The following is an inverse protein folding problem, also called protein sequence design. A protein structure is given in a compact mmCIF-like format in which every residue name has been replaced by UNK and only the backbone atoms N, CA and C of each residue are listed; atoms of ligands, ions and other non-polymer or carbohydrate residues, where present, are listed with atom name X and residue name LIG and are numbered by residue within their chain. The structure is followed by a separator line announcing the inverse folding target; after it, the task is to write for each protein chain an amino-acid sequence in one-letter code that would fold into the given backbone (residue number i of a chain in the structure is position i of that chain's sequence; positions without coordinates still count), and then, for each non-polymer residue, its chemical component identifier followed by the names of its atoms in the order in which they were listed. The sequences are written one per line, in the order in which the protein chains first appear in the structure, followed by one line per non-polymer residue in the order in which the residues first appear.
data_IF_930227413514
#
_entry.id   IF_930227413514
#
_cell.length_a   1.000
_cell.length_b   1.000
_cell.length_c   1.000
_cell.angle_alpha   90.00
_cell.angle_beta   90.00
_cell.angle_gamma   90.00
#
_symmetry.space_group_name_H-M   'P 1'
#
loop_
_entity.id
_entity.type
_entity.pdbx_description
1 polymer ?
#
# COMPACT_ATOMS: atom_id res chain seq x y z
N UNK A 1 16.67 11.35 -93.39
CA UNK A 1 16.35 9.98 -93.10
C UNK A 1 15.10 9.98 -92.64
N UNK A 2 13.84 9.80 -92.43
CA UNK A 2 12.52 9.22 -91.12
C UNK A 2 12.46 9.72 -90.14
N UNK A 3 11.72 10.56 -89.73
CA UNK A 3 10.39 10.14 -88.99
C UNK A 3 10.28 9.30 -87.78
N UNK A 4 9.73 10.42 -86.72
CA UNK A 4 8.43 9.89 -86.09
C UNK A 4 8.23 11.07 -85.03
N UNK A 5 7.17 11.64 -84.79
CA UNK A 5 6.10 12.15 -83.76
C UNK A 5 5.71 11.12 -83.48
N UNK A 6 5.45 10.82 -81.74
CA UNK A 6 4.90 10.06 -80.83
C UNK A 6 4.18 11.06 -79.79
N UNK A 7 2.74 12.02 -79.93
CA UNK A 7 2.85 12.32 -78.68
C UNK A 7 1.75 11.15 -77.84
N UNK A 8 2.25 11.14 -76.71
CA UNK A 8 0.82 10.21 -75.94
C UNK A 8 0.70 11.18 -74.61
N UNK A 9 0.10 11.89 -74.10
CA UNK A 9 -0.35 12.46 -72.85
C UNK A 9 -1.59 11.09 -72.15
N UNK A 10 -1.17 10.76 -70.98
CA UNK A 10 -1.69 9.76 -70.23
C UNK A 10 -1.71 10.77 -68.77
N UNK A 11 -2.10 11.30 -68.77
CA UNK A 11 -2.68 11.78 -67.10
C UNK A 11 -3.80 10.78 -66.94
N UNK A 12 -3.75 10.36 -65.94
CA UNK A 12 -5.28 10.26 -65.04
C UNK A 12 -5.69 8.86 -64.97
N UNK A 13 -4.80 8.06 -64.33
CA UNK A 13 -5.33 6.58 -64.15
C UNK A 13 -4.56 6.63 -62.38
N UNK A 14 -4.64 7.57 -61.32
CA UNK A 14 -3.95 7.33 -60.14
C UNK A 14 -4.84 7.26 -59.05
N UNK A 15 -6.34 7.29 -59.70
CA UNK A 15 -7.46 7.70 -58.34
C UNK A 15 -8.04 6.38 -58.43
N UNK A 16 -7.97 5.17 -58.41
CA UNK A 16 -8.91 4.09 -58.09
C UNK A 16 -8.33 3.45 -57.32
N UNK A 17 -6.84 3.75 -56.33
CA UNK A 17 -6.20 2.96 -55.40
C UNK A 17 -6.60 3.48 -54.41
N UNK A 18 -7.20 4.40 -53.93
CA UNK A 18 -7.24 5.14 -52.54
C UNK A 18 -8.67 4.77 -52.14
N UNK A 19 -9.36 3.59 -52.63
CA UNK A 19 -11.09 3.34 -51.92
C UNK A 19 -11.01 1.46 -51.41
N UNK A 20 -9.65 1.33 -51.50
CA UNK A 20 -9.50 -0.27 -51.15
C UNK A 20 -9.22 -0.25 -49.52
N UNK A 21 -8.94 0.82 -48.81
CA UNK A 21 -8.06 0.88 -47.83
C UNK A 21 -8.99 1.59 -46.59
N UNK A 22 -10.38 1.23 -46.47
CA UNK A 22 -11.41 1.93 -45.42
C UNK A 22 -12.22 0.57 -44.73
N UNK A 23 -11.06 -0.58 -44.90
CA UNK A 23 -12.81 -1.65 -44.26
C UNK A 23 -11.90 -2.38 -43.31
N UNK A 24 -10.69 -1.67 -42.21
CA UNK A 24 -10.37 -2.01 -41.04
C UNK A 24 -10.65 -1.00 -39.87
N UNK A 25 -11.95 -0.89 -39.86
CA UNK A 25 -12.23 0.59 -38.71
C UNK A 25 -12.74 -0.90 -37.22
N UNK A 26 -12.06 -0.47 -36.76
CA UNK A 26 -12.35 -0.98 -35.13
C UNK A 26 -13.33 -1.72 -34.79
N UNK A 27 -13.07 -2.86 -34.07
CA UNK A 27 -13.83 -3.28 -32.68
C UNK A 27 -12.39 -3.70 -31.79
N UNK A 28 -12.30 -2.82 -31.01
CA UNK A 28 -11.51 -3.02 -29.79
C UNK A 28 -12.08 -2.28 -28.73
N UNK A 29 -13.39 -2.51 -28.11
CA UNK A 29 -13.75 -1.59 -26.68
C UNK A 29 -14.91 -2.06 -26.84
N UNK A 30 -14.57 -2.84 -25.61
CA UNK A 30 -13.82 -2.87 -23.74
C UNK A 30 -14.32 -4.38 -23.50
N UNK A 31 -13.19 -5.62 -23.14
CA UNK A 31 -13.57 -6.27 -22.28
C UNK A 31 -13.66 -5.79 -20.60
N UNK A 32 -14.84 -4.88 -20.63
CA UNK A 32 -14.88 -4.56 -18.91
C UNK A 32 -14.48 -6.02 -18.36
N UNK A 33 -13.18 -6.19 -17.99
CA UNK A 33 -12.36 -7.28 -16.52
C UNK A 33 -13.35 -6.39 -15.62
N UNK A 34 -13.82 -7.18 -14.62
CA UNK A 34 -14.60 -6.55 -13.31
C UNK A 34 -13.34 -6.90 -12.83
N UNK A 35 -12.25 -5.35 -12.95
CA UNK A 35 -11.34 -5.25 -12.19
C UNK A 35 -12.26 -4.71 -10.80
N UNK A 36 -11.85 -5.82 -9.89
CA UNK A 36 -11.50 -5.51 -8.25
C UNK A 36 -11.25 -4.25 -8.55
N UNK A 37 -10.68 -3.26 -7.56
CA UNK A 37 -10.74 -2.09 -7.38
C UNK A 37 -9.52 -2.55 -6.89
N UNK A 38 -8.05 -2.54 -7.27
CA UNK A 38 -6.59 -3.15 -6.99
C UNK A 38 -6.54 -2.74 -5.33
N UNK A 39 -6.85 -3.48 -4.57
CA UNK A 39 -6.45 -3.03 -2.98
C UNK A 39 -5.39 -2.61 -3.01
N UNK A 40 -5.09 -1.26 -2.61
CA UNK A 40 -4.18 -0.46 -2.32
C UNK A 40 -2.80 -1.14 -1.32
N UNK A 41 -2.30 -1.37 -1.69
CA UNK A 41 -1.12 -2.22 -0.88
C UNK A 41 -1.06 -1.72 0.21
N UNK A 42 -0.31 -2.39 1.58
CA UNK A 42 -0.61 -1.96 2.95
C UNK A 42 0.07 -0.87 2.92
N UNK A 43 1.50 -1.21 2.34
CA UNK A 43 2.80 -0.48 2.19
C UNK A 43 2.39 1.13 2.44
N UNK A 44 1.21 1.57 1.30
CA UNK A 44 0.49 2.58 0.78
C UNK A 44 -0.61 2.77 2.03
N UNK A 45 -1.26 1.82 2.37
CA UNK A 45 -2.53 2.15 3.55
C UNK A 45 -2.14 2.39 4.29
N UNK A 46 -1.28 1.98 4.77
CA UNK A 46 -0.39 2.47 6.86
C UNK A 46 -0.40 3.63 6.70
N UNK A 47 0.13 4.54 5.85
CA UNK A 47 0.99 5.85 5.46
C UNK A 47 -0.02 7.10 6.23
N UNK A 48 0.30 8.06 7.04
CA UNK A 48 -0.35 8.96 7.67
C UNK A 48 -0.12 9.07 9.01
N UNK A 49 -1.09 9.86 9.69
CA UNK A 49 -1.15 9.81 11.33
C UNK A 49 -2.02 9.38 12.04
N UNK A 50 -1.88 8.43 12.91
CA UNK A 50 -2.77 7.66 13.57
C UNK A 50 -2.77 7.84 15.23
N UNK A 51 -3.94 8.37 15.35
CA UNK A 51 -4.24 8.47 17.08
C UNK A 51 -3.89 6.93 17.71
N UNK A 52 -3.07 6.88 18.78
CA UNK A 52 -2.84 6.15 19.57
C UNK A 52 -3.88 6.04 20.63
N UNK A 53 -4.79 4.77 20.83
CA UNK A 53 -6.11 4.53 21.53
C UNK A 53 -5.92 3.79 22.41
N UNK A 54 -5.34 2.75 22.70
CA UNK A 54 -4.59 1.73 23.59
C UNK A 54 -3.31 0.80 23.26
N UNK A 55 -2.89 0.41 24.28
CA UNK A 55 -1.92 -0.83 24.43
C UNK A 55 -2.66 -1.24 25.23
N UNK A 56 -2.64 -2.85 24.74
CA UNK A 56 -3.10 -4.35 25.89
C UNK A 56 -1.47 -5.30 25.85
N UNK A 57 -1.28 -4.95 26.81
CA UNK A 57 -0.09 -6.06 27.34
C UNK A 57 -0.93 -7.10 28.01
N UNK A 58 -0.33 -8.17 27.64
CA UNK A 58 -0.41 -9.69 28.00
C UNK A 58 0.56 -9.79 28.43
N UNK A 59 1.09 -10.97 30.03
CA UNK A 59 2.11 -11.33 30.34
C UNK A 59 2.02 -12.93 30.86
N UNK A 60 2.30 -13.20 30.01
CA UNK A 60 2.22 -15.19 30.43
C UNK A 60 3.51 -15.96 31.16
N UNK A 61 3.53 -15.86 32.26
CA UNK A 61 4.62 -17.03 33.40
C UNK A 61 4.17 -18.39 33.88
N UNK A 62 4.89 -19.40 33.44
CA UNK A 62 4.25 -20.52 34.15
C UNK A 62 3.87 -20.63 35.21
N UNK A 63 2.93 -21.61 35.77
CA UNK A 63 2.56 -21.74 36.42
C UNK A 63 2.02 -20.36 37.54
N UNK A 64 1.43 -19.37 36.59
CA UNK A 64 0.87 -18.15 37.21
C UNK A 64 -0.30 -17.96 36.42
N UNK A 65 -1.55 -17.07 36.58
CA UNK A 65 -2.49 -16.22 35.93
C UNK A 65 -2.27 -15.99 34.79
N UNK A 66 -2.88 -15.14 33.81
CA UNK A 66 -2.30 -14.61 33.09
C UNK A 66 -2.67 -13.31 33.27
N UNK A 67 -1.85 -12.12 33.32
CA UNK A 67 -1.51 -11.17 34.04
C UNK A 67 -2.13 -10.04 32.44
N UNK A 68 -3.06 -8.86 32.69
CA UNK A 68 -3.48 -8.38 31.45
C UNK A 68 -3.86 -6.60 32.11
N UNK A 69 -2.96 -6.03 30.93
CA UNK A 69 -2.90 -4.58 31.43
C UNK A 69 -3.59 -4.04 30.38
N UNK A 70 -4.45 -2.67 30.47
CA UNK A 70 -4.46 -1.86 29.00
C UNK A 70 -4.01 -0.36 29.62
N UNK A 71 -3.36 0.16 28.71
CA UNK A 71 -2.66 1.60 29.08
C UNK A 71 -3.80 2.48 27.88
N UNK A 72 -4.07 3.06 28.01
CA UNK A 72 -5.07 4.54 27.46
C UNK A 72 -4.00 5.15 26.69
N UNK A 73 -3.72 5.79 25.07
CA UNK A 73 -3.64 6.78 24.75
C UNK A 73 -3.80 8.21 25.22
N UNK A 74 -2.96 8.99 25.27
CA UNK A 74 -3.56 10.61 25.90
C UNK A 74 -3.99 11.28 25.03
N UNK A 75 -4.85 12.36 24.83
CA UNK A 75 -4.63 13.40 23.62
C UNK A 75 -3.20 13.50 23.29
N UNK A 76 -3.20 13.83 22.04
CA UNK A 76 -2.30 14.10 20.79
C UNK A 76 -1.40 12.88 20.79
N UNK A 77 -1.20 12.08 21.50
CA UNK A 77 -0.57 10.95 21.32
C UNK A 77 -0.83 10.32 19.57
N UNK A 78 0.16 9.71 18.80
CA UNK A 78 -0.20 9.44 17.97
C UNK A 78 0.99 8.45 17.05
N UNK A 79 1.23 8.13 16.21
CA UNK A 79 2.15 7.35 15.33
C UNK A 79 1.96 8.00 14.26
N UNK A 80 2.93 8.42 13.17
CA UNK A 80 2.74 9.27 11.60
C UNK A 80 3.72 8.32 10.85
N UNK A 81 3.14 7.65 10.14
CA UNK A 81 4.09 6.16 9.19
C UNK A 81 4.28 6.95 8.03
N UNK A 82 5.20 7.53 7.75
CA UNK A 82 5.43 8.72 6.33
C UNK A 82 6.42 7.74 5.35
N UNK A 83 6.62 8.41 4.00
CA UNK A 83 6.83 7.35 2.43
C UNK A 83 8.35 7.72 2.80
N UNK A 84 9.16 7.94 3.75
CA UNK A 84 10.60 8.25 3.97
C UNK A 84 11.07 6.98 4.59
N UNK A 85 10.10 6.31 4.66
CA UNK A 85 10.39 5.11 5.90
C UNK A 85 10.73 5.10 7.00
N UNK A 86 10.21 6.22 7.66
CA UNK A 86 10.33 6.92 9.07
C UNK A 86 9.17 6.97 10.02
N UNK A 87 8.71 6.15 10.69
CA UNK A 87 7.82 6.47 11.99
C UNK A 87 7.93 7.79 13.31
N UNK A 88 7.01 8.72 12.99
CA UNK A 88 6.99 9.37 13.94
C UNK A 88 6.20 9.42 14.65
N UNK A 89 6.43 9.37 16.15
CA UNK A 89 4.93 9.40 17.24
C UNK A 89 5.93 10.12 18.26
N UNK A 90 4.79 10.33 19.29
CA UNK A 90 4.85 10.84 20.56
C UNK A 90 3.41 9.99 21.54
N UNK A 91 4.19 10.16 22.40
CA UNK A 91 3.28 9.43 23.57
C UNK A 91 3.14 9.78 25.44
N UNK A 92 1.91 10.58 25.45
CA UNK A 92 2.13 10.82 27.41
C UNK A 92 2.76 12.21 26.94
N UNK A 93 2.58 12.73 26.25
CA UNK A 93 2.82 13.98 25.83
C UNK A 93 4.33 14.40 25.86
N UNK A 94 5.46 13.75 25.58
CA UNK A 94 7.10 13.49 25.13
C UNK A 94 6.82 13.98 24.04
N UNK A 95 8.43 14.09 23.78
CA UNK A 95 8.78 14.86 22.48
C UNK A 95 8.72 13.74 21.59
N UNK A 96 8.46 13.73 20.38
CA UNK A 96 8.29 13.39 18.74
C UNK A 96 9.61 12.42 18.74
N UNK A 97 9.13 11.54 18.91
CA UNK A 97 10.37 10.17 18.31
C UNK A 97 10.51 10.09 17.15
N UNK A 98 11.54 9.55 16.43
CA UNK A 98 11.20 8.96 14.89
C UNK A 98 12.62 7.44 14.93
N UNK A 99 11.38 6.98 14.76
CA UNK A 99 12.37 5.34 14.47
C UNK A 99 12.34 5.10 13.18
N UNK A 100 13.29 3.92 12.11
CA UNK A 100 13.24 3.50 10.68
C UNK A 100 12.10 2.41 10.86
N UNK A 101 11.18 2.67 9.77
CA UNK A 101 9.82 1.59 9.90
C UNK A 101 10.08 0.79 8.33
N UNK A 102 9.57 -0.53 8.23
CA UNK A 102 8.97 -1.17 7.20
C UNK A 102 7.99 -2.06 6.96
N UNK A 103 7.28 -2.27 6.04
CA UNK A 103 6.46 -3.10 5.71
C UNK A 103 6.60 -4.56 4.79
N UNK A 104 7.18 -5.80 5.03
CA UNK A 104 7.36 -7.00 4.96
C UNK A 104 6.24 -7.99 4.70
N UNK A 105 6.14 -8.82 3.27
CA UNK A 105 5.24 -9.49 3.40
C UNK A 105 3.82 -9.24 3.18
N UNK A 106 3.51 -8.23 3.91
CA UNK A 106 1.92 -7.56 3.56
C UNK A 106 1.38 -7.28 4.93
N UNK A 107 1.67 -8.37 5.78
CA UNK A 107 1.56 -8.48 7.57
C UNK A 107 3.07 -8.26 8.52
N UNK A 108 3.75 -8.37 8.19
CA UNK A 108 4.93 -7.73 9.05
C UNK A 108 5.38 -6.25 9.55
N UNK A 109 5.27 -5.61 10.45
CA UNK A 109 5.55 -4.42 10.93
C UNK A 109 7.08 -4.18 11.42
N UNK A 110 7.74 -3.93 10.71
CA UNK A 110 9.05 -3.61 11.35
C UNK A 110 9.26 -2.43 12.02
N UNK A 111 10.15 -1.70 13.42
CA UNK A 111 10.05 -0.74 13.55
C UNK A 111 11.28 -0.72 14.62
N UNK A 112 12.74 -0.16 14.14
CA UNK A 112 14.04 -0.67 14.55
C UNK A 112 14.32 -1.49 14.56
N UNK A 113 13.88 -2.50 13.49
CA UNK A 113 14.28 -4.12 13.66
C UNK A 113 13.76 -4.80 14.30
N UNK A 114 12.51 -4.37 15.32
CA UNK A 114 11.73 -4.94 16.29
C UNK A 114 10.39 -5.71 15.61
N UNK A 115 10.21 -6.87 15.19
CA UNK A 115 8.91 -7.38 14.46
C UNK A 115 8.04 -7.32 15.19
N UNK A 116 6.77 -6.72 14.74
CA UNK A 116 5.60 -7.02 15.01
C UNK A 116 4.78 -7.36 13.38
N UNK A 117 3.54 -7.80 14.29
CA UNK A 117 2.61 -8.61 13.24
C UNK A 117 1.09 -7.29 13.17
N UNK A 118 1.10 -7.04 11.72
CA UNK A 118 0.20 -6.38 11.63
C UNK A 118 -1.24 -7.53 11.72
N UNK A 119 -2.01 -7.13 12.68
CA UNK A 119 -3.29 -7.85 12.75
C UNK A 119 -4.97 -7.25 12.21
N UNK A 120 -4.66 -6.39 12.28
CA UNK A 120 -5.63 -5.40 10.90
C UNK A 120 -5.10 -4.15 10.34
N UNK A 121 -5.24 -3.39 9.46
CA UNK A 121 -5.25 -2.61 8.34
C UNK A 121 -6.50 -2.18 7.86
N UNK A 122 -6.96 -1.09 7.66
CA UNK A 122 -7.76 -0.34 6.85
C UNK A 122 -7.98 0.74 7.28
N UNK A 123 -8.50 1.65 6.40
CA UNK A 123 -8.41 3.18 6.23
C UNK A 123 -9.03 3.92 7.67
N UNK A 124 -9.19 3.24 8.49
CA UNK A 124 -9.67 3.80 10.03
C UNK A 124 -8.60 2.92 11.08
N UNK A 125 -8.38 2.04 11.43
CA UNK A 125 -8.20 1.08 12.06
C UNK A 125 -7.19 -0.05 11.97
N UNK A 126 -5.68 0.82 12.80
CA UNK A 126 -4.44 0.11 12.55
C UNK A 126 -4.27 -1.09 13.65
N UNK A 127 -4.28 -2.30 13.86
CA UNK A 127 -4.04 -3.18 15.10
C UNK A 127 -2.48 -3.69 14.67
N UNK A 128 -1.83 -4.11 15.15
CA UNK A 128 -0.46 -4.68 15.55
C UNK A 128 -0.05 -5.42 16.47
N UNK A 129 0.47 -6.05 17.09
CA UNK A 129 1.18 -7.08 18.19
C UNK A 129 2.75 -7.37 18.19
N UNK A 130 3.50 -6.78 19.14
CA UNK A 130 4.58 -7.63 19.47
C UNK A 130 4.46 -8.47 20.53
N UNK A 131 5.51 -9.55 19.83
CA UNK A 131 5.54 -10.50 20.69
C UNK A 131 6.82 -10.79 21.70
N UNK A 132 7.24 -10.45 23.04
CA UNK A 132 8.75 -10.77 23.28
C UNK A 132 8.70 -12.53 24.53
N UNK A 133 9.49 -12.82 23.94
CA UNK A 133 9.23 -14.33 24.50
C UNK A 133 11.17 -14.33 25.65
N UNK A 134 10.55 -15.08 26.77
CA UNK A 134 11.54 -15.90 26.97
C UNK A 134 11.81 -16.80 28.07
N UNK A 135 12.61 -18.22 28.49
CA UNK A 135 12.20 -18.64 29.61
C UNK A 135 11.12 -18.04 31.23
N UNK A 136 11.09 -17.15 31.46
CA UNK A 136 10.48 -16.55 32.21
C UNK A 136 9.33 -16.33 31.84
N UNK A 137 8.79 -15.70 30.82
CA UNK A 137 7.72 -15.16 30.18
C UNK A 137 7.60 -14.90 28.87
N UNK A 138 6.17 -15.04 28.50
CA UNK A 138 5.99 -14.40 27.33
C UNK A 138 5.14 -12.82 27.59
N UNK A 139 5.13 -11.79 27.06
CA UNK A 139 4.61 -10.70 26.74
C UNK A 139 4.33 -10.52 25.56
N UNK A 140 2.95 -9.97 25.63
CA UNK A 140 2.20 -9.60 23.84
C UNK A 140 1.84 -8.31 24.24
N UNK A 141 1.93 -7.38 23.67
CA UNK A 141 1.70 -6.39 23.33
C UNK A 141 0.93 -5.50 21.72
N UNK A 142 -0.64 -5.72 22.04
CA UNK A 142 -1.63 -5.31 21.39
C UNK A 142 -1.54 -3.39 20.77
N UNK A 143 -1.07 -2.84 20.07
CA UNK A 143 -1.46 -1.83 19.94
C UNK A 143 -2.34 -1.23 19.18
N UNK A 144 -3.46 -0.42 19.37
CA UNK A 144 -4.62 0.39 18.60
C UNK A 144 -4.65 1.16 18.59
N UNK A 145 -4.63 1.52 16.65
CA UNK A 145 -4.72 2.97 17.14
C UNK A 145 -5.75 3.12 16.10
N UNK A 146 -5.98 4.14 15.69
CA UNK A 146 -7.26 5.01 14.80
C UNK A 146 -7.02 6.28 14.08
N UNK A 147 -7.48 6.65 12.76
CA UNK A 147 -7.79 7.58 11.79
C UNK A 147 -8.93 8.25 12.02
#
# INVERSE_FOLDING_TARGET
MLTSILILKFNDMKKTILILLTLLSVLIVTGCSKDDPAEIPPQERILGKWKFISVVTETIRPSKPVEITTEQGAEGDYFDFRNDGNLYYALGGNEEEIEAYSIENGNILKIEGTISTIKELTQQKLVFEFVKENANYTRKQTYNLSK
#
